data_IF_215885684902
#
_entry.id   IF_215885684902
#
_cell.length_a   1.000
_cell.length_b   1.000
_cell.length_c   1.000
_cell.angle_alpha   90.00
_cell.angle_beta   90.00
_cell.angle_gamma   90.00
#
_symmetry.space_group_name_H-M   'P 1'
#
loop_
_entity.id
_entity.type
_entity.pdbx_description
1 polymer ?
#
# COMPACT_ATOMS: atom_id res chain seq x y z
N UNK A 1 -12.28 15.87 19.56
CA UNK A 1 -11.85 17.16 18.72
C UNK A 1 -11.68 16.88 17.16
N UNK A 2 -12.39 17.15 16.32
CA UNK A 2 -12.74 17.17 15.04
C UNK A 2 -11.98 15.57 14.31
N UNK A 3 -12.64 14.57 14.18
CA UNK A 3 -12.21 13.57 13.40
C UNK A 3 -13.44 14.04 11.63
N UNK A 4 -12.96 14.83 10.71
CA UNK A 4 -13.11 14.91 9.44
C UNK A 4 -13.23 13.45 8.68
N UNK A 5 -14.66 12.76 9.40
CA UNK A 5 -14.86 11.99 8.54
C UNK A 5 -15.71 12.37 7.48
N UNK A 6 -15.17 12.05 5.60
CA UNK A 6 -16.19 11.96 4.64
C UNK A 6 -16.35 10.94 4.55
N UNK A 7 -18.30 10.38 4.21
CA UNK A 7 -18.13 9.18 3.86
C UNK A 7 -18.95 9.54 2.73
N UNK A 8 -17.95 9.04 1.15
CA UNK A 8 -18.91 8.77 -0.15
C UNK A 8 -19.10 7.96 -0.15
N UNK A 9 -20.45 7.20 -1.18
CA UNK A 9 -21.01 6.41 -2.00
C UNK A 9 -19.93 6.36 -3.11
N UNK A 10 -19.08 5.17 -3.38
CA UNK A 10 -18.78 5.17 -4.59
C UNK A 10 -19.50 3.95 -5.64
N UNK A 11 -20.35 3.27 -4.88
CA UNK A 11 -21.35 2.23 -5.01
C UNK A 11 -22.67 2.22 -4.52
N UNK A 12 -24.08 1.61 -5.43
CA UNK A 12 -25.27 1.49 -4.64
C UNK A 12 -25.00 0.22 -3.70
N UNK A 13 -25.67 0.77 -2.30
CA UNK A 13 -25.58 0.39 -1.03
C UNK A 13 -23.78 -0.34 -0.49
N UNK A 14 -22.96 0.58 -0.52
CA UNK A 14 -21.85 0.72 -0.03
C UNK A 14 -21.45 1.65 0.19
N UNK A 15 -20.43 2.07 1.20
CA UNK A 15 -20.23 3.44 1.83
C UNK A 15 -18.79 3.24 2.04
N UNK A 16 -18.02 4.21 1.36
CA UNK A 16 -16.80 4.11 1.48
C UNK A 16 -16.40 5.65 2.78
N UNK A 17 -15.38 5.33 3.46
CA UNK A 17 -15.41 6.42 4.49
C UNK A 17 -14.08 7.04 4.63
N UNK A 18 -13.26 8.32 4.14
CA UNK A 18 -12.29 8.72 4.39
C UNK A 18 -11.71 9.34 5.73
N UNK A 19 -11.07 8.76 6.21
CA UNK A 19 -10.68 9.19 7.92
C UNK A 19 -9.50 10.23 7.63
N UNK A 20 -10.04 11.40 7.62
CA UNK A 20 -9.24 12.63 7.83
C UNK A 20 -8.75 12.63 9.42
N UNK A 21 -7.43 11.66 10.09
CA UNK A 21 -7.02 11.77 11.15
C UNK A 21 -5.72 12.41 11.34
N UNK A 22 -5.50 13.47 12.35
CA UNK A 22 -4.22 14.67 12.73
C UNK A 22 -3.61 13.65 13.88
N UNK A 23 -4.39 12.36 14.01
CA UNK A 23 -3.63 11.57 15.25
C UNK A 23 -2.94 10.60 14.95
N UNK A 24 -1.96 9.62 15.46
CA UNK A 24 -1.25 8.56 15.43
C UNK A 24 -2.46 7.24 14.88
N UNK A 25 -2.22 6.60 14.25
CA UNK A 25 -2.37 5.45 13.28
C UNK A 25 -2.26 4.81 14.67
N UNK A 26 -3.60 4.15 15.32
CA UNK A 26 -3.85 3.44 16.67
C UNK A 26 -2.79 2.07 16.48
N UNK A 27 -2.24 1.81 17.76
CA UNK A 27 -1.90 0.83 18.21
C UNK A 27 -2.38 -0.25 17.85
N UNK A 28 -1.96 -1.45 17.96
CA UNK A 28 -3.05 -2.77 18.00
C UNK A 28 -3.66 -2.63 19.13
N UNK A 29 -3.47 -2.15 20.49
CA UNK A 29 -4.21 -2.72 21.72
C UNK A 29 -5.88 -1.67 21.22
N UNK A 30 -5.57 -0.91 20.93
CA UNK A 30 -6.73 0.35 20.54
C UNK A 30 -7.37 0.09 19.13
N UNK A 31 -6.99 -0.27 18.18
CA UNK A 31 -7.25 -1.41 17.19
C UNK A 31 -8.29 -2.46 17.31
N UNK A 32 -7.94 -3.44 18.81
CA UNK A 32 -9.01 -4.19 19.26
C UNK A 32 -10.34 -3.92 19.48
N UNK A 33 -10.10 -2.30 19.97
CA UNK A 33 -11.54 -2.48 20.34
C UNK A 33 -12.37 -1.47 19.47
N UNK A 34 -12.09 -0.92 18.16
CA UNK A 34 -12.65 -1.14 16.87
C UNK A 34 -12.77 -1.61 16.29
N UNK A 35 -12.29 -2.52 15.47
CA UNK A 35 -11.94 -3.78 14.69
C UNK A 35 -13.03 -4.73 15.04
N UNK A 36 -13.47 -4.75 16.39
CA UNK A 36 -14.06 -6.01 17.33
C UNK A 36 -15.69 -5.26 17.23
N UNK A 37 -15.81 -4.23 16.84
CA UNK A 37 -17.35 -3.46 16.95
C UNK A 37 -17.67 -2.98 15.82
N UNK A 38 -16.51 -2.29 14.48
CA UNK A 38 -16.94 -1.45 13.68
C UNK A 38 -17.88 -2.81 12.88
N UNK A 39 -18.52 -2.56 12.36
CA UNK A 39 -18.72 -3.68 11.37
C UNK A 39 -18.46 -3.57 9.90
N UNK A 40 -17.90 -4.61 9.55
CA UNK A 40 -17.37 -4.69 7.52
C UNK A 40 -18.28 -3.76 6.65
N UNK A 41 -18.92 -3.35 7.48
CA UNK A 41 -19.82 -2.42 6.43
C UNK A 41 -19.11 -0.87 5.81
N UNK A 42 -17.97 -0.37 6.64
CA UNK A 42 -17.19 0.43 6.08
C UNK A 42 -16.00 0.24 5.42
N UNK A 43 -15.61 0.44 4.08
CA UNK A 43 -14.62 0.53 3.71
C UNK A 43 -13.44 2.11 3.91
N UNK A 44 -12.01 1.74 4.65
CA UNK A 44 -11.41 2.85 5.46
C UNK A 44 -10.37 3.66 4.18
N UNK A 45 -10.27 4.61 4.09
CA UNK A 45 -9.36 5.45 3.32
C UNK A 45 -8.44 6.47 4.34
N UNK A 46 -7.39 6.85 4.40
CA UNK A 46 -6.66 7.78 5.05
C UNK A 46 -5.98 8.82 4.19
N UNK A 47 -5.75 10.27 4.97
CA UNK A 47 -4.94 10.68 4.04
C UNK A 47 -3.99 11.82 4.98
N UNK A 48 -2.61 12.09 4.48
CA UNK A 48 -1.79 12.57 5.14
C UNK A 48 -2.23 14.03 5.17
N UNK A 49 -2.89 14.94 3.87
CA UNK A 49 -2.87 16.01 3.73
C UNK A 49 -4.64 16.37 3.23
N UNK A 50 -5.16 17.75 3.23
CA UNK A 50 -6.42 17.19 2.35
C UNK A 50 -5.58 18.02 1.03
N UNK A 51 -4.96 18.43 1.05
CA UNK A 51 -3.90 19.11 -0.41
C UNK A 51 -3.38 18.09 -1.41
N UNK A 52 -2.79 17.11 -0.60
CA UNK A 52 -2.53 15.20 -1.55
C UNK A 52 -3.64 14.92 -1.89
N UNK A 53 -4.95 14.67 -1.24
CA UNK A 53 -6.24 14.15 -1.72
C UNK A 53 -6.73 14.72 -3.20
N UNK A 54 -6.67 15.94 -2.76
CA UNK A 54 -7.15 17.21 -3.53
C UNK A 54 -6.63 16.78 -4.87
N UNK A 55 -5.04 17.03 -5.01
CA UNK A 55 -3.86 16.70 -6.05
C UNK A 55 -4.35 15.50 -6.72
N UNK A 56 -4.58 13.93 -5.60
CA UNK A 56 -4.43 13.25 -6.69
C UNK A 56 -5.89 12.77 -7.25
N UNK A 57 -7.20 13.10 -6.89
CA UNK A 57 -8.61 13.05 -6.91
C UNK A 57 -8.31 13.69 -8.47
N UNK A 58 -7.68 15.52 -8.68
CA UNK A 58 -7.95 16.14 -9.42
C UNK A 58 -7.20 15.50 -10.98
N UNK A 59 -5.60 14.87 -10.51
CA UNK A 59 -4.87 14.07 -11.19
C UNK A 59 -5.51 13.10 -12.07
N UNK A 60 -6.23 12.32 -10.99
CA UNK A 60 -7.08 10.89 -11.81
C UNK A 60 -8.76 11.21 -12.51
N UNK A 61 -8.79 12.26 -12.46
CA UNK A 61 -10.01 12.75 -13.20
C UNK A 61 -9.55 13.72 -14.42
N UNK A 62 -8.21 14.08 -14.30
CA UNK A 62 -8.02 14.72 -15.39
C UNK A 62 -6.90 13.91 -16.25
N UNK A 63 -6.25 12.64 -16.11
CA UNK A 63 -6.05 11.55 -16.41
C UNK A 63 -6.44 10.26 -15.44
N UNK A 64 -7.82 9.80 -16.24
CA UNK A 64 -8.22 8.74 -16.02
C UNK A 64 -7.22 7.55 -15.47
N UNK A 65 -7.05 6.82 -14.84
CA UNK A 65 -6.14 5.34 -14.99
C UNK A 65 -5.92 4.77 -16.29
N UNK A 66 -5.72 4.15 -16.13
CA UNK A 66 -4.95 3.59 -18.06
C UNK A 66 -6.21 1.90 -17.30
N UNK A 67 -6.95 1.35 -18.27
CA UNK A 67 -7.28 -0.26 -17.65
C UNK A 67 -6.58 -1.13 -17.34
N UNK A 68 -5.24 -1.36 -17.79
CA UNK A 68 -3.84 -1.78 -18.03
C UNK A 68 -2.86 -1.19 -17.33
N UNK A 69 -2.41 -1.34 -16.19
CA UNK A 69 -1.36 -0.34 -15.50
C UNK A 69 -0.26 -1.35 -16.07
N UNK A 70 0.87 -0.47 -15.84
CA UNK A 70 2.44 -1.14 -16.06
C UNK A 70 2.83 -0.76 -14.65
N UNK A 71 3.30 -2.68 -14.13
CA UNK A 71 3.16 -3.07 -12.71
C UNK A 71 4.88 -3.01 -12.61
N UNK A 72 5.66 -2.85 -11.46
CA UNK A 72 6.84 -3.14 -10.96
C UNK A 72 6.48 -3.82 -9.67
N UNK A 73 7.53 -5.14 -9.73
CA UNK A 73 7.17 -5.90 -8.56
C UNK A 73 8.80 -5.91 -7.74
N UNK A 74 8.92 -5.62 -6.99
CA UNK A 74 10.41 -6.32 -6.12
C UNK A 74 10.19 -6.88 -5.26
N UNK A 75 10.73 -7.74 -5.10
CA UNK A 75 10.76 -8.98 -4.10
C UNK A 75 11.89 -9.34 -3.65
N UNK A 76 12.34 -9.01 -2.02
CA UNK A 76 13.78 -9.45 -1.53
C UNK A 76 13.59 -10.35 -0.27
N UNK A 77 14.01 -11.72 -0.68
CA UNK A 77 13.51 -12.59 0.18
C UNK A 77 14.43 -12.96 0.82
N UNK A 78 16.30 -12.59 0.66
CA UNK A 78 17.18 -12.68 1.45
C UNK A 78 17.81 -11.74 1.09
N UNK A 79 17.69 -10.52 1.49
CA UNK A 79 18.67 -9.26 2.04
C UNK A 79 19.44 -9.27 2.95
N UNK A 80 20.58 -9.29 2.38
CA UNK A 80 22.06 -9.10 3.88
C UNK A 80 21.97 -8.15 4.77
N UNK A 81 22.36 -8.95 5.87
CA UNK A 81 21.91 -8.00 7.44
C UNK A 81 20.56 -8.18 7.79
N UNK A 82 19.77 -8.84 6.91
CA UNK A 82 17.92 -8.95 7.19
C UNK A 82 17.84 -10.46 7.85
N UNK A 83 16.82 -10.40 8.62
CA UNK A 83 15.98 -11.65 8.72
C UNK A 83 15.39 -12.28 6.83
N UNK A 84 15.49 -13.65 6.64
CA UNK A 84 15.16 -14.00 5.52
C UNK A 84 13.34 -13.75 5.42
N UNK A 85 12.97 -13.49 4.09
CA UNK A 85 11.47 -13.30 3.65
C UNK A 85 10.84 -13.97 2.81
N UNK A 86 11.30 -15.59 2.94
CA UNK A 86 11.35 -16.63 1.70
C UNK A 86 9.67 -16.58 1.10
N UNK A 87 8.79 -15.81 1.43
CA UNK A 87 7.31 -15.68 0.85
C UNK A 87 7.08 -14.49 -0.41
N UNK A 88 8.13 -13.55 0.09
CA UNK A 88 8.27 -12.34 -0.50
C UNK A 88 8.70 -12.71 -2.22
N UNK A 89 8.91 -13.91 -2.77
CA UNK A 89 9.26 -14.54 -3.95
C UNK A 89 7.97 -15.19 -4.00
N UNK A 90 7.77 -15.76 -3.12
CA UNK A 90 5.75 -16.28 -3.72
C UNK A 90 4.71 -15.15 -4.06
N UNK A 91 4.88 -14.17 -3.10
CA UNK A 91 4.24 -12.73 -3.40
C UNK A 91 4.70 -12.26 -4.75
N UNK A 92 5.84 -12.55 -5.60
CA UNK A 92 6.09 -11.81 -6.84
C UNK A 92 5.41 -12.36 -7.90
N UNK A 93 5.86 -14.16 -7.72
CA UNK A 93 5.46 -15.04 -8.51
C UNK A 93 3.70 -15.26 -8.57
N UNK A 94 3.10 -14.84 -7.70
CA UNK A 94 1.61 -14.79 -7.44
C UNK A 94 0.79 -13.65 -8.46
N UNK A 95 1.50 -12.52 -8.17
CA UNK A 95 1.73 -11.07 -8.58
C UNK A 95 1.34 -11.42 -10.30
N UNK A 96 2.93 -11.56 -10.96
CA UNK A 96 3.08 -12.34 -12.43
C UNK A 96 2.32 -13.59 -12.96
N UNK A 97 1.34 -14.15 -12.42
CA UNK A 97 0.47 -15.15 -12.64
C UNK A 97 -1.19 -14.17 -12.96
N UNK A 98 -1.01 -13.43 -12.06
CA UNK A 98 -2.69 -12.46 -12.15
C UNK A 98 -2.78 -11.75 -12.90
N UNK A 99 -1.28 -11.05 -13.37
CA UNK A 99 -1.56 -9.73 -14.26
C UNK A 99 -1.17 -10.69 -15.76
N UNK A 100 -1.79 -11.49 -16.12
CA UNK A 100 -1.60 -12.02 -17.49
C UNK A 100 -2.15 -11.47 -18.48
N UNK A 101 -2.46 -10.25 -18.68
CA UNK A 101 -3.29 -9.19 -19.46
C UNK A 101 -2.00 -8.16 -19.61
N UNK A 102 -0.52 -7.99 -18.66
CA UNK A 102 0.15 -6.67 -18.37
C UNK A 102 1.43 -7.47 -18.19
N UNK A 103 2.35 -7.67 -18.88
CA UNK A 103 3.34 -8.31 -18.48
C UNK A 103 4.48 -7.15 -17.14
N UNK A 104 4.39 -8.27 -16.28
CA UNK A 104 4.67 -7.19 -15.19
C UNK A 104 6.21 -7.40 -15.17
N UNK A 105 6.92 -6.03 -14.47
CA UNK A 105 8.54 -5.86 -14.34
C UNK A 105 8.63 -6.69 -13.08
N UNK A 106 9.17 -8.04 -13.15
CA UNK A 106 9.47 -8.69 -12.00
C UNK A 106 11.08 -8.35 -11.72
N UNK A 107 11.53 -8.03 -10.45
CA UNK A 107 12.88 -8.10 -9.69
C UNK A 107 12.64 -8.11 -8.88
N UNK A 108 13.48 -9.92 -8.58
CA UNK A 108 13.57 -10.32 -7.44
C UNK A 108 14.95 -11.08 -7.23
N UNK A 109 15.41 -10.73 -5.92
CA UNK A 109 16.55 -11.02 -5.30
C UNK A 109 17.52 -10.21 -5.95
N UNK A 110 18.79 -10.68 -6.48
CA UNK A 110 19.85 -9.99 -7.26
C UNK A 110 19.54 -8.99 -7.95
N UNK A 111 18.17 -9.63 -8.99
CA UNK A 111 17.90 -8.43 -9.89
C UNK A 111 17.12 -7.50 -9.32
N UNK A 112 16.80 -6.90 -8.04
CA UNK A 112 15.85 -5.86 -7.39
C UNK A 112 16.92 -5.22 -6.81
N UNK A 113 18.07 -4.53 -7.74
CA UNK A 113 18.96 -3.25 -7.17
C UNK A 113 18.50 -2.02 -7.46
N UNK A 114 18.64 -0.97 -6.58
CA UNK A 114 18.40 0.06 -6.39
C UNK A 114 18.64 1.09 -8.48
N UNK A 115 19.22 0.50 -9.06
CA UNK A 115 19.69 1.03 -10.04
C UNK A 115 18.06 0.65 -11.16
N UNK A 116 18.50 -0.83 -11.16
CA UNK A 116 17.31 -1.79 -11.73
C UNK A 116 15.87 -1.18 -11.72
N UNK A 117 15.55 -1.01 -9.99
CA UNK A 117 14.37 -0.46 -9.48
C UNK A 117 13.74 1.06 -10.10
N UNK A 118 15.14 1.56 -9.99
CA UNK A 118 14.51 3.34 -10.46
C UNK A 118 14.61 3.52 -11.93
N UNK A 119 14.91 2.75 -12.25
CA UNK A 119 15.52 2.03 -14.06
C UNK A 119 13.84 1.82 -14.43
N UNK A 120 12.81 0.87 -13.74
CA UNK A 120 11.93 0.18 -14.18
C UNK A 120 10.70 1.62 -13.23
N UNK A 121 10.99 2.20 -12.45
CA UNK A 121 10.11 2.77 -11.74
C UNK A 121 9.55 4.35 -12.58
N UNK A 122 10.21 4.32 -13.80
CA UNK A 122 10.31 5.67 -14.36
C UNK A 122 9.00 5.17 -15.87
N UNK A 123 8.68 3.82 -15.57
CA UNK A 123 7.58 3.45 -16.70
C UNK A 123 6.71 2.64 -16.26
N UNK A 124 6.40 2.57 -14.81
CA UNK A 124 5.12 1.99 -14.59
C UNK A 124 4.17 2.92 -13.46
N UNK A 125 3.27 2.63 -13.39
CA UNK A 125 2.37 3.61 -12.71
C UNK A 125 2.05 2.38 -11.63
N UNK A 126 1.80 1.28 -11.02
CA UNK A 126 2.22 0.72 -9.87
C UNK A 126 3.20 0.01 -9.36
N UNK A 127 3.67 -0.17 -7.97
CA UNK A 127 4.87 -0.50 -7.58
C UNK A 127 4.77 -1.65 -6.67
N UNK A 128 4.86 -2.57 -6.36
CA UNK A 128 4.66 -3.56 -5.20
C UNK A 128 6.40 -4.13 -4.48
N UNK A 129 6.27 -3.67 -2.89
CA UNK A 129 7.55 -3.97 -2.78
C UNK A 129 7.75 -4.90 -1.78
N UNK A 130 8.02 -6.11 -2.09
CA UNK A 130 8.11 -7.37 -1.00
C UNK A 130 9.28 -7.19 -0.28
N UNK A 131 10.03 -6.70 1.04
CA UNK A 131 10.98 -6.19 1.45
C UNK A 131 10.94 -5.64 2.80
N UNK A 132 12.37 -5.90 3.60
CA UNK A 132 12.30 -5.19 4.52
C UNK A 132 12.24 -3.75 4.58
N UNK A 133 10.91 -2.29 5.07
CA UNK A 133 11.12 -1.21 5.56
C UNK A 133 12.19 -0.32 6.61
N UNK A 134 12.39 0.67 6.60
CA UNK A 134 13.22 0.81 7.35
C UNK A 134 12.83 2.79 7.77
N UNK A 135 13.07 3.15 8.44
CA UNK A 135 11.79 4.82 8.56
C UNK A 135 13.14 5.38 9.53
N UNK A 136 13.24 6.09 8.99
CA UNK A 136 14.41 7.27 9.59
C UNK A 136 13.81 8.97 10.27
N UNK A 137 14.02 8.62 11.41
CA UNK A 137 12.65 9.38 12.08
C UNK A 137 13.44 11.10 11.85
N UNK A 138 14.71 11.52 11.86
CA UNK A 138 15.56 12.46 11.77
C UNK A 138 15.85 13.04 10.32
N UNK A 139 15.82 12.50 9.59
CA UNK A 139 15.37 12.73 7.73
C UNK A 139 15.08 11.63 7.03
N UNK A 140 13.37 12.42 6.96
CA UNK A 140 12.39 11.03 6.38
C UNK A 140 12.74 10.57 4.92
N UNK A 141 13.79 11.36 4.05
CA UNK A 141 14.02 11.34 2.92
C UNK A 141 15.34 9.69 2.73
N UNK A 142 15.96 9.52 4.11
CA UNK A 142 16.56 8.37 3.96
C UNK A 142 15.92 7.29 4.51
N UNK A 143 14.58 7.37 4.74
CA UNK A 143 13.72 6.28 4.96
C UNK A 143 13.82 5.77 3.43
N UNK A 144 13.40 4.02 3.63
CA UNK A 144 14.36 3.40 2.80
C UNK A 144 13.35 1.74 2.84
N UNK A 145 13.98 1.15 1.56
CA UNK A 145 12.99 -0.40 1.36
C UNK A 145 14.81 -1.14 1.18
N UNK A 146 14.82 -2.32 1.90
CA UNK A 146 15.94 -2.72 1.58
C UNK A 146 16.23 -3.59 0.40
N UNK A 147 17.11 -3.11 -0.38
CA UNK A 147 17.34 -3.86 -1.06
C UNK A 147 18.75 -4.25 -1.33
N UNK A 148 19.43 -5.81 -2.09
CA UNK A 148 19.61 -6.33 -1.99
C UNK A 148 21.56 -6.18 -2.00
N UNK A 149 21.78 -4.34 -2.79
CA UNK A 149 23.10 -3.51 -2.74
C UNK A 149 23.09 -2.97 -1.95
N UNK A 150 21.86 -1.93 -2.01
CA UNK A 150 21.95 -0.47 -1.24
C UNK A 150 20.52 -0.08 -0.74
N UNK A 151 20.17 0.50 -0.07
CA UNK A 151 18.45 0.89 0.43
C UNK A 151 18.05 1.93 -0.65
N UNK A 152 17.15 1.26 -0.94
CA UNK A 152 16.26 2.32 -1.97
C UNK A 152 15.19 3.32 -0.88
N UNK A 153 16.07 4.96 -0.86
CA UNK A 153 15.54 5.67 -0.27
C UNK A 153 14.32 6.46 -0.61
N UNK A 154 13.84 7.11 -0.12
CA UNK A 154 12.80 8.17 -0.45
C UNK A 154 12.89 9.03 -1.37
N UNK A 155 14.32 9.70 -0.78
CA UNK A 155 15.01 10.44 -1.76
C UNK A 155 15.26 10.11 -3.01
N UNK A 156 15.35 8.95 -3.52
CA UNK A 156 15.96 8.57 -4.40
C UNK A 156 14.42 7.89 -5.41
N UNK A 157 13.46 7.48 -4.53
CA UNK A 157 12.32 7.47 -5.45
C UNK A 157 11.43 8.90 -5.81
N UNK A 158 11.47 10.07 -4.80
CA UNK A 158 11.27 11.36 -5.52
C UNK A 158 11.93 11.71 -6.91
N UNK A 159 12.89 11.03 -7.27
CA UNK A 159 13.81 11.72 -8.37
C UNK A 159 13.85 10.30 -9.27
N UNK A 160 12.80 9.43 -9.35
CA UNK A 160 12.47 8.29 -10.48
C UNK A 160 11.26 8.08 -10.47
N UNK A 161 10.51 8.16 -9.77
CA UNK A 161 8.96 7.88 -9.91
C UNK A 161 8.48 8.58 -11.12
N UNK A 162 7.81 7.39 -11.69
CA UNK A 162 6.78 8.50 -12.90
C UNK A 162 5.67 9.17 -12.83
N UNK A 163 5.27 10.56 -13.39
CA UNK A 163 4.61 11.45 -13.47
C UNK A 163 3.07 10.79 -13.12
N UNK A 164 2.79 9.90 -13.45
CA UNK A 164 1.54 8.97 -13.68
C UNK A 164 1.22 7.80 -12.56
N UNK A 165 2.48 7.90 -11.68
CA UNK A 165 2.45 6.75 -10.55
C UNK A 165 0.90 6.55 -9.96
N UNK A 166 0.94 5.67 -9.47
CA UNK A 166 -0.98 5.85 -8.58
C UNK A 166 -1.02 4.47 -7.50
N UNK A 167 -0.21 3.42 -7.59
CA UNK A 167 -0.74 2.56 -6.82
C UNK A 167 0.91 2.53 -6.25
N UNK A 168 0.95 2.40 -4.97
CA UNK A 168 1.99 1.59 -4.01
C UNK A 168 1.44 0.39 -3.03
N UNK A 169 2.19 -0.37 -3.24
CA UNK A 169 1.67 -1.68 -2.42
C UNK A 169 3.01 -2.17 -1.24
N UNK A 170 2.96 -2.14 -0.20
CA UNK A 170 4.25 -1.37 0.50
C UNK A 170 3.49 -3.16 1.67
N UNK A 171 4.61 -4.45 1.00
CA UNK A 171 4.32 -5.70 1.79
C UNK A 171 5.35 -5.52 2.42
N UNK A 172 5.69 -4.61 3.37
CA UNK A 172 7.02 -4.76 4.26
C UNK A 172 6.19 -4.02 6.08
N UNK A 173 6.91 -4.74 6.95
CA UNK A 173 6.16 -4.59 8.15
C UNK A 173 6.71 -3.11 8.37
N UNK A 174 5.75 -2.43 9.46
CA UNK A 174 5.66 -1.08 10.39
C UNK A 174 5.55 0.23 8.81
N UNK A 175 5.24 0.01 7.71
CA UNK A 175 5.71 0.70 6.97
C UNK A 175 4.28 1.88 6.83
N UNK A 176 3.12 2.02 8.18
CA UNK A 176 2.05 2.78 8.28
C UNK A 176 2.25 3.43 9.79
N UNK A 177 3.46 3.22 10.25
CA UNK A 177 3.45 3.74 11.63
C UNK A 177 4.29 5.00 11.71
N UNK A 178 3.35 6.06 12.29
CA UNK A 178 4.42 7.50 12.57
C UNK A 178 5.37 7.34 13.67
N UNK A 179 6.15 8.32 13.56
CA UNK A 179 7.19 8.61 14.87
C UNK A 179 6.20 9.19 16.26
N UNK A 180 6.45 7.53 17.63
CA UNK A 180 5.97 8.31 18.81
C UNK A 180 6.07 9.63 19.31
N UNK A 181 7.24 10.43 19.00
CA UNK A 181 7.43 12.26 19.63
C UNK A 181 6.42 12.98 18.35
N UNK A 182 6.61 12.58 17.19
CA UNK A 182 5.27 13.56 16.37
C UNK A 182 4.92 13.07 15.41
N UNK A 183 3.06 11.76 16.35
CA UNK A 183 2.29 11.73 15.53
C UNK A 183 1.59 12.20 14.43
N UNK A 184 1.65 13.69 14.57
CA UNK A 184 0.66 14.38 14.23
C UNK A 184 1.60 14.59 12.73
N UNK A 185 2.43 14.42 12.77
CA UNK A 185 3.67 14.24 11.18
C UNK A 185 3.43 12.77 10.94
N UNK A 186 2.79 11.98 9.87
CA UNK A 186 2.59 11.35 9.07
C UNK A 186 4.09 10.97 8.93
N UNK A 187 5.35 10.74 9.43
CA UNK A 187 6.51 10.57 8.81
C UNK A 187 6.49 8.81 8.47
N UNK A 188 5.86 8.70 8.18
CA UNK A 188 5.89 6.96 7.72
C UNK A 188 5.89 6.47 6.15
N UNK A 189 6.97 5.17 5.69
CA UNK A 189 6.92 5.27 4.52
C UNK A 189 5.75 5.36 3.48
N UNK A 190 4.80 4.76 3.91
CA UNK A 190 3.33 5.29 3.16
C UNK A 190 3.07 6.66 2.99
N UNK A 191 3.21 7.64 3.23
CA UNK A 191 3.09 9.01 3.34
C UNK A 191 4.38 9.86 2.19
N UNK A 192 5.32 9.21 2.96
CA UNK A 192 6.81 9.48 1.75
C UNK A 192 6.45 8.71 0.43
N UNK A 193 5.82 8.07 0.28
CA UNK A 193 5.46 7.18 -1.09
C UNK A 193 4.38 8.38 -1.37
N UNK A 194 3.18 8.62 -1.18
CA UNK A 194 2.60 9.70 -1.17
C UNK A 194 2.42 11.34 -1.78
N UNK A 195 3.83 11.40 -1.33
CA UNK A 195 4.63 12.98 -1.12
C UNK A 195 5.38 12.42 -3.02
N UNK A 196 5.83 11.44 -2.37
CA UNK A 196 6.40 10.88 -4.01
C UNK A 196 5.95 10.79 -5.41
N UNK A 197 4.57 10.62 -5.10
CA UNK A 197 3.63 11.00 -6.15
C UNK A 197 2.73 10.08 -6.27
N UNK A 198 2.75 8.77 -5.20
CA UNK A 198 1.46 7.74 -5.66
C UNK A 198 0.53 8.15 -5.22
N UNK A 199 -0.79 7.66 -5.66
CA UNK A 199 -2.28 8.58 -5.35
C UNK A 199 -2.86 7.78 -4.67
N UNK A 200 -2.33 6.28 -4.27
CA UNK A 200 -3.21 5.50 -3.64
C UNK A 200 -1.94 4.24 -2.66
N UNK A 201 -1.67 4.36 -1.23
CA UNK A 201 -0.26 3.77 -0.96
C UNK A 201 -1.40 2.16 0.10
N UNK A 202 -1.05 1.24 -0.38
CA UNK A 202 -1.16 0.19 0.89
C UNK A 202 -0.07 -0.19 1.59
N UNK A 203 0.01 -0.16 2.95
CA UNK A 203 0.79 0.13 4.18
C UNK A 203 0.13 -0.72 5.17
N UNK A 204 1.53 -1.60 6.35
CA UNK A 204 1.04 -2.20 7.47
C UNK A 204 0.96 -1.45 8.47
N UNK A 205 0.25 -1.38 9.45
CA UNK A 205 0.35 -0.67 10.94
C UNK A 205 1.47 -1.21 11.67
N UNK A 206 1.51 -2.61 11.56
CA UNK A 206 1.97 -3.40 12.47
C UNK A 206 3.50 -4.34 11.55
N UNK A 207 3.75 -5.11 11.89
CA UNK A 207 4.54 -6.43 11.64
C UNK A 207 3.93 -7.56 11.23
N UNK A 208 4.06 -7.81 9.85
CA UNK A 208 3.28 -8.95 9.47
C UNK A 208 4.42 -10.09 9.45
N UNK A 209 3.24 -11.26 9.26
CA UNK A 209 3.68 -12.98 9.15
C UNK A 209 4.20 -12.89 7.27
N UNK A 210 5.19 -13.35 7.24
CA UNK A 210 5.80 -13.58 6.11
C UNK A 210 4.86 -14.37 5.00
N UNK A 211 4.38 -15.46 6.06
CA UNK A 211 3.63 -16.17 5.21
C UNK A 211 1.94 -15.95 5.05
N UNK A 212 1.56 -15.02 5.63
CA UNK A 212 0.51 -14.53 5.30
C UNK A 212 0.12 -13.55 4.32
N UNK A 213 1.41 -12.93 3.64
CA UNK A 213 1.05 -11.80 2.67
C UNK A 213 0.93 -12.34 1.21
N UNK A 214 1.58 -13.60 0.84
CA UNK A 214 0.97 -14.18 -0.69
C UNK A 214 -0.40 -14.55 -0.98
N UNK A 215 -1.16 -14.51 0.00
CA UNK A 215 -2.45 -14.86 0.93
C UNK A 215 -3.37 -13.70 0.05
N UNK A 216 -3.25 -12.08 1.18
CA UNK A 216 -3.69 -11.13 1.55
C UNK A 216 -3.19 -10.33 -0.53
N UNK A 217 -1.96 -10.64 -0.42
CA UNK A 217 -1.31 -10.09 -1.95
C UNK A 217 -2.00 -10.56 -3.20
N UNK A 218 -2.42 -11.66 -3.06
CA UNK A 218 -3.33 -12.41 -4.00
C UNK A 218 -4.49 -11.83 -4.22
N UNK A 219 -5.14 -12.30 -3.02
CA UNK A 219 -7.14 -11.58 -2.76
C UNK A 219 -6.85 -10.06 -3.30
N UNK A 220 -5.92 -9.28 -3.07
CA UNK A 220 -5.96 -7.75 -3.42
C UNK A 220 -6.22 -7.34 -4.73
N UNK A 221 -4.99 -7.82 -5.38
CA UNK A 221 -4.63 -7.97 -6.83
C UNK A 221 -6.12 -8.15 -7.69
N UNK A 222 -6.37 -9.41 -7.30
CA UNK A 222 -7.59 -9.91 -8.22
C UNK A 222 -8.23 -9.24 -8.12
N UNK A 223 -9.33 -8.92 -6.55
CA UNK A 223 -10.16 -7.77 -6.64
C UNK A 223 -10.03 -6.79 -7.51
N UNK A 224 -9.09 -5.86 -7.27
CA UNK A 224 -8.33 -4.63 -7.82
C UNK A 224 -8.78 -5.02 -9.16
N UNK A 225 -8.24 -5.81 -9.91
CA UNK A 225 -8.31 -6.08 -11.78
C UNK A 225 -9.92 -6.15 -11.82
N UNK A 226 -10.64 -7.05 -10.93
CA UNK A 226 -12.07 -7.10 -10.78
C UNK A 226 -12.80 -6.04 -10.86
N UNK A 227 -12.86 -5.22 -9.81
CA UNK A 227 -13.03 -3.81 -10.13
C UNK A 227 -12.86 -3.07 -11.12
N UNK A 228 -11.59 -2.47 -11.74
CA UNK A 228 -10.99 -1.48 -12.98
C UNK A 228 -11.46 -2.47 -14.00
N UNK A 229 -12.17 -3.67 -13.99
CA UNK A 229 -12.27 -4.48 -15.12
C UNK A 229 -14.04 -4.03 -15.52
N UNK A 230 -14.73 -4.27 -13.93
CA UNK A 230 -16.28 -3.95 -14.60
C UNK A 230 -16.55 -2.71 -14.70
N UNK A 231 -15.88 -1.47 -14.63
CA UNK A 231 -16.35 -0.11 -15.39
C UNK A 231 -17.14 0.48 -13.98
N UNK A 232 -17.53 -0.09 -13.19
CA UNK A 232 -18.11 0.82 -12.00
C UNK A 232 -17.20 1.16 -11.04
N UNK A 233 -16.19 1.78 -10.98
CA UNK A 233 -15.41 2.85 -10.44
C UNK A 233 -15.80 4.29 -10.86
N UNK A 234 -16.22 4.97 -9.85
CA UNK A 234 -16.28 6.01 -10.00
C UNK A 234 -14.68 7.06 -10.53
N UNK A 235 -15.23 8.24 -11.12
CA UNK A 235 -14.14 9.04 -11.49
C UNK A 235 -13.00 9.11 -10.69
N UNK A 236 -12.05 9.62 -10.43
CA UNK A 236 -11.06 9.81 -9.20
C UNK A 236 -10.74 8.97 -8.30
N UNK A 237 -11.15 7.36 -8.52
CA UNK A 237 -10.79 6.78 -7.86
C UNK A 237 -10.27 5.01 -8.26
N UNK A 238 -9.43 4.86 -7.80
CA UNK A 238 -8.84 3.91 -7.80
C UNK A 238 -9.50 2.24 -7.46
N UNK A 239 -10.40 2.23 -6.61
CA UNK A 239 -10.84 0.60 -6.16
C UNK A 239 -9.94 0.20 -5.09
N UNK A 240 -8.87 1.01 -4.75
CA UNK A 240 -7.74 0.35 -3.61
C UNK A 240 -8.13 0.10 -2.54
N UNK A 241 -9.36 0.77 -1.89
CA UNK A 241 -8.70 0.65 -0.47
C UNK A 241 -10.30 -0.36 -0.84
N UNK A 242 -11.00 -0.58 -1.60
CA UNK A 242 -12.25 -1.47 -1.26
C UNK A 242 -11.67 -2.99 -1.69
N UNK A 243 -10.60 -2.86 -2.93
CA UNK A 243 -9.86 -3.78 -2.91
C UNK A 243 -8.90 -4.62 -1.61
N UNK A 244 -8.28 -3.70 -0.63
CA UNK A 244 -8.07 -4.15 0.47
C UNK A 244 -8.99 -4.40 1.08
N UNK A 245 -9.92 -3.98 1.46
CA UNK A 245 -11.07 -4.74 2.50
C UNK A 245 -11.86 -5.99 2.11
N UNK A 246 -11.83 -6.43 0.88
CA UNK A 246 -12.02 -7.99 0.46
C UNK A 246 -10.64 -8.36 0.90
N UNK A 247 -9.89 -8.18 1.00
CA UNK A 247 -8.51 -9.10 0.42
C UNK A 247 -8.26 -9.28 1.99
N UNK A 248 -8.68 -8.51 3.06
CA UNK A 248 -8.28 -8.85 4.25
C UNK A 248 -9.42 -9.43 5.13
N UNK A 249 -10.51 -10.00 3.97
CA UNK A 249 -11.91 -10.88 4.71
C UNK A 249 -10.92 -12.16 4.12
N UNK A 250 -10.99 -12.31 2.84
CA UNK A 250 -9.96 -13.70 2.43
C UNK A 250 -9.26 -14.11 3.69
N UNK A 251 -8.33 -13.24 3.96
CA UNK A 251 -6.64 -13.37 4.93
C UNK A 251 -7.83 -13.84 6.38
N UNK A 252 -8.41 -12.68 7.05
CA UNK A 252 -9.16 -13.25 8.17
C UNK A 252 -10.00 -14.63 8.29
N UNK A 253 -10.38 -15.26 7.10
CA UNK A 253 -11.63 -16.55 7.18
C UNK A 253 -9.88 -17.30 7.16
N UNK A 254 -8.92 -17.51 6.24
CA UNK A 254 -8.24 -17.96 6.05
C UNK A 254 -7.58 -18.69 7.86
N UNK A 255 -6.93 -17.28 8.46
CA UNK A 255 -6.23 -17.29 9.31
C UNK A 255 -6.88 -17.55 10.99
N UNK A 256 -8.79 -17.31 10.55
CA UNK A 256 -9.56 -17.58 12.10
C UNK A 256 -9.18 -16.24 12.57
N UNK A 257 -10.81 -15.61 12.92
CA UNK A 257 -11.17 -14.05 13.24
C UNK A 257 -10.67 -13.76 14.63
N UNK A 258 -9.79 -14.49 15.36
CA UNK A 258 -9.15 -13.99 17.03
C UNK A 258 -7.86 -13.79 16.40
N UNK A 259 -7.39 -14.05 15.18
CA UNK A 259 -6.05 -13.84 15.15
C UNK A 259 -6.00 -12.37 14.28
N UNK A 260 -6.19 -11.08 15.01
CA UNK A 260 -6.40 -9.65 14.67
C UNK A 260 -4.94 -8.99 14.08
N UNK A 261 -4.29 -9.89 15.30
CA UNK A 261 -2.58 -9.16 14.52
C UNK A 261 -2.02 -9.78 13.43
N UNK A 262 -3.14 -10.78 12.64
CA UNK A 262 -2.31 -11.28 11.01
C UNK A 262 -3.20 -10.65 10.26
N UNK A 263 -4.55 -10.40 10.20
CA UNK A 263 -5.12 -9.59 8.97
C UNK A 263 -5.72 -8.39 9.49
N UNK A 264 -5.47 -8.05 10.24
CA UNK A 264 -5.93 -6.13 9.95
C UNK A 264 -4.64 -5.44 10.41
N UNK A 265 -3.67 -5.61 10.04
CA UNK A 265 -2.19 -4.80 10.10
C UNK A 265 -2.34 -4.10 8.92
N UNK A 266 -3.50 -4.44 8.01
CA UNK A 266 -3.32 -3.44 6.22
C UNK A 266 -3.96 -2.07 6.45
N UNK A 267 -3.72 -1.82 5.99
CA UNK A 267 -4.28 -0.02 5.65
C UNK A 267 -4.14 0.48 4.09
N UNK A 268 -5.28 1.37 3.96
CA UNK A 268 -5.05 1.90 2.87
C UNK A 268 -5.02 3.66 2.59
N UNK A 269 -3.71 4.16 1.98
CA UNK A 269 -4.12 5.62 1.62
C UNK A 269 -4.21 6.18 0.97
N UNK A 270 -4.72 7.45 0.74
CA UNK A 270 -4.94 8.05 -0.90
C UNK A 270 -6.46 7.29 -1.40
N UNK A 271 -6.73 7.81 -2.82
CA UNK A 271 -7.71 7.51 -3.32
C UNK A 271 -7.81 6.47 -4.38
#
# INVERSE_FOLDING_TARGET
>A
MLQASTTFRSQPGRSASLISSSHPIPHPSFCRLILYHIPLFVVSSYTTSLSTLLRSHEGLRARPPPSRPNVLVVAQPATPRYAKLPHTKDEGERIGTILTDSTPTLLIDKAATVVDTTAALRLCTWVHLACHGYQNTEDPTKSAFALVDNPLTLGALMSATAENAELAFLSACETAVGDEKNPEESVHLAAGMLAVGFKGVVATMWSIYDVDAPVIVEAYYRKLLELRGSGKLAAGYTGAAYALHEAMKVLRERVGEEKFERWAPFVHFGV
#
